data_IF_256342965732
#
_entry.id   IF_256342965732
#
_cell.length_a   1.000
_cell.length_b   1.000
_cell.length_c   1.000
_cell.angle_alpha   90.00
_cell.angle_beta   90.00
_cell.angle_gamma   90.00
#
_symmetry.space_group_name_H-M   'P 1'
#
loop_
_entity.id
_entity.type
_entity.pdbx_description
1 polymer ?
#
# COMPACT_ATOMS: atom_id res chain seq x y z
N UNK A 1 27.63 9.43 41.45
CA UNK A 1 25.78 9.85 41.82
C UNK A 1 25.44 9.58 40.36
N UNK A 2 23.99 8.17 40.38
CA UNK A 2 23.33 7.95 39.55
C UNK A 2 22.79 9.08 38.83
N UNK A 3 22.86 9.55 37.68
CA UNK A 3 21.55 10.00 37.07
C UNK A 3 20.28 9.45 36.66
N UNK A 4 19.17 10.13 37.76
CA UNK A 4 17.85 9.58 37.57
C UNK A 4 17.76 9.93 36.32
N UNK A 5 17.03 9.32 35.12
CA UNK A 5 16.33 10.02 34.15
C UNK A 5 14.84 9.52 34.99
N UNK A 6 14.06 11.22 34.96
CA UNK A 6 12.99 10.85 35.45
C UNK A 6 11.76 11.21 34.31
N UNK A 7 11.30 9.94 33.65
CA UNK A 7 10.14 9.81 32.51
C UNK A 7 10.23 10.01 31.32
N UNK A 8 10.67 9.57 30.21
CA UNK A 8 10.03 9.81 28.83
C UNK A 8 8.53 10.03 28.71
N UNK A 9 7.68 10.87 29.13
CA UNK A 9 6.34 11.09 28.53
C UNK A 9 5.94 11.45 27.15
N UNK A 10 5.16 11.01 25.99
CA UNK A 10 4.84 11.56 25.03
C UNK A 10 3.57 12.14 25.06
N UNK A 11 3.19 12.77 24.13
CA UNK A 11 1.77 13.22 23.34
C UNK A 11 1.24 11.97 22.92
N UNK A 12 -0.14 11.45 23.45
CA UNK A 12 -0.84 10.49 22.88
C UNK A 12 -1.50 11.00 21.74
N UNK A 13 -1.97 10.42 20.41
CA UNK A 13 -1.95 10.83 19.58
C UNK A 13 -2.95 11.14 18.83
N UNK A 14 -3.97 9.97 19.75
CA UNK A 14 -5.39 10.14 20.24
C UNK A 14 -6.34 11.29 21.39
N UNK A 15 -5.87 11.53 21.99
CA UNK A 15 -6.80 12.69 23.12
C UNK A 15 -5.57 13.82 23.31
N UNK A 16 -4.41 13.72 22.72
CA UNK A 16 -3.62 14.90 22.63
C UNK A 16 -2.75 15.08 24.39
N UNK A 17 -3.10 14.19 25.42
CA UNK A 17 -2.19 14.58 26.31
C UNK A 17 -0.68 13.53 27.01
N UNK A 18 -0.07 13.75 27.44
CA UNK A 18 0.79 13.40 27.92
C UNK A 18 0.62 12.12 28.95
N UNK A 19 1.14 11.43 28.80
CA UNK A 19 1.45 10.09 29.06
C UNK A 19 3.13 9.33 28.97
N UNK A 20 2.93 8.61 29.90
CA UNK A 20 4.37 8.23 29.78
C UNK A 20 4.96 6.86 28.99
N UNK A 21 5.94 7.01 28.25
CA UNK A 21 6.28 6.06 27.16
C UNK A 21 6.31 4.60 27.66
N UNK A 22 6.29 3.29 27.02
CA UNK A 22 5.51 3.64 25.57
C UNK A 22 3.85 3.36 25.53
N UNK A 23 3.20 4.14 24.73
CA UNK A 23 1.75 4.86 24.93
C UNK A 23 0.83 3.71 24.64
N UNK A 24 1.62 2.32 24.00
CA UNK A 24 0.62 1.00 23.70
C UNK A 24 -0.41 0.69 24.74
N UNK A 25 0.41 0.46 25.59
CA UNK A 25 -1.23 0.20 27.09
C UNK A 25 -2.08 1.33 27.30
N UNK A 26 -1.80 2.47 27.38
CA UNK A 26 -2.69 3.72 27.50
C UNK A 26 -3.47 3.80 26.10
N UNK A 27 -3.34 3.44 24.69
CA UNK A 27 -4.02 3.65 23.66
C UNK A 27 -4.97 2.73 24.03
N UNK A 28 -4.47 1.37 24.16
CA UNK A 28 -5.38 -0.26 23.86
C UNK A 28 -6.59 -0.40 24.93
N UNK A 29 -6.26 0.59 26.52
CA UNK A 29 -6.88 0.76 27.75
C UNK A 29 -8.39 1.40 27.24
N UNK A 30 -7.81 2.89 27.19
CA UNK A 30 -8.57 4.73 26.96
C UNK A 30 -8.88 4.52 25.78
N UNK A 31 -8.79 4.47 24.41
CA UNK A 31 -9.13 4.39 23.38
C UNK A 31 -9.48 3.17 22.53
N UNK A 32 -8.76 1.92 22.61
CA UNK A 32 -9.75 0.96 22.83
C UNK A 32 -8.15 0.17 21.56
N UNK A 33 -8.70 -0.78 20.73
CA UNK A 33 -8.02 -1.56 19.93
C UNK A 33 -7.30 -1.27 18.54
N UNK A 34 -8.56 -0.62 18.12
CA UNK A 34 -8.53 0.31 16.81
C UNK A 34 -7.83 1.19 16.65
N UNK A 35 -8.32 2.04 17.77
CA UNK A 35 -7.04 3.47 17.91
C UNK A 35 -5.77 3.29 18.17
N UNK A 36 -5.17 1.90 18.43
CA UNK A 36 -4.26 1.52 18.94
C UNK A 36 -3.41 1.14 17.23
N UNK A 37 -4.47 0.51 16.49
CA UNK A 37 -3.90 -0.34 15.12
C UNK A 37 -3.90 1.19 14.64
N UNK A 38 -5.08 2.08 14.39
CA UNK A 38 -4.61 3.16 13.81
C UNK A 38 -3.78 4.45 14.06
N UNK A 39 -3.03 4.51 15.25
CA UNK A 39 -2.40 5.33 15.37
C UNK A 39 -1.12 4.75 15.26
N UNK A 40 -0.67 3.56 15.23
CA UNK A 40 0.57 2.38 15.22
C UNK A 40 0.86 2.92 13.33
N UNK A 41 -0.34 2.49 12.77
CA UNK A 41 -0.45 2.80 10.63
C UNK A 41 -0.13 4.31 10.66
N UNK A 42 -0.06 5.26 11.81
CA UNK A 42 -0.23 6.72 11.47
C UNK A 42 1.17 7.22 11.39
N UNK A 43 1.78 6.98 12.30
CA UNK A 43 3.66 6.87 12.81
C UNK A 43 3.98 6.14 11.59
N UNK A 44 3.66 4.82 10.86
CA UNK A 44 4.66 4.44 9.55
C UNK A 44 3.93 5.49 8.46
N UNK A 45 2.64 5.70 8.40
CA UNK A 45 2.86 6.78 7.41
C UNK A 45 3.92 7.77 7.47
N UNK A 46 4.05 8.78 8.35
CA UNK A 46 4.25 9.55 8.31
C UNK A 46 6.29 9.57 8.45
N UNK A 47 6.40 8.32 7.81
CA UNK A 47 7.70 8.13 7.83
C UNK A 47 8.72 7.94 8.94
N UNK A 48 8.14 7.12 10.49
CA UNK A 48 8.56 6.64 10.90
C UNK A 48 9.30 5.47 10.77
N UNK A 49 10.66 5.19 11.45
CA UNK A 49 11.69 3.93 11.66
C UNK A 49 10.44 2.56 12.28
N UNK A 50 10.91 1.78 12.17
CA UNK A 50 10.21 0.20 12.71
C UNK A 50 10.89 0.59 14.17
N UNK A 51 11.98 1.00 15.03
CA UNK A 51 12.63 0.79 16.01
C UNK A 51 11.46 1.84 16.34
N UNK A 52 11.93 3.18 16.20
CA UNK A 52 10.94 3.93 16.78
C UNK A 52 9.56 3.72 16.95
N UNK A 53 8.93 3.09 16.42
CA UNK A 53 7.24 2.77 16.32
C UNK A 53 7.40 1.87 17.22
N UNK A 54 8.34 0.91 17.30
CA UNK A 54 8.25 0.22 18.27
C UNK A 54 8.82 0.15 19.65
N UNK A 55 9.42 0.96 19.73
CA UNK A 55 9.93 2.12 21.22
C UNK A 55 8.21 2.98 21.62
N UNK A 56 7.84 3.94 20.73
CA UNK A 56 6.53 4.33 21.32
C UNK A 56 5.65 4.04 21.25
N UNK A 57 5.43 2.79 20.78
CA UNK A 57 4.17 2.23 21.37
C UNK A 57 4.30 0.82 22.20
N UNK A 58 5.59 0.23 22.43
CA UNK A 58 5.52 -0.52 23.42
C UNK A 58 5.57 -1.92 21.87
N UNK A 59 5.82 -2.50 21.45
CA UNK A 59 5.17 -3.06 20.29
C UNK A 59 6.67 -3.98 19.66
N UNK A 60 6.94 -5.71 19.27
CA UNK A 60 7.71 -5.96 18.72
C UNK A 60 8.08 -5.76 17.55
N UNK A 61 9.05 -6.29 16.30
CA UNK A 61 8.58 -6.08 15.32
C UNK A 61 7.90 -6.83 14.35
N UNK A 62 7.67 -8.28 14.98
CA UNK A 62 6.38 -9.12 14.43
C UNK A 62 5.37 -8.95 15.16
N UNK A 63 4.83 -8.00 16.25
CA UNK A 63 3.55 -7.28 16.22
C UNK A 63 3.11 -5.98 15.51
N UNK A 64 4.80 -5.26 15.18
CA UNK A 64 4.53 -4.32 14.33
C UNK A 64 3.68 -4.89 12.55
N UNK A 65 5.04 -6.01 12.54
CA UNK A 65 4.21 -6.60 10.81
C UNK A 65 3.23 -7.27 10.78
N UNK A 66 2.49 -8.15 11.98
CA UNK A 66 1.36 -8.21 12.31
C UNK A 66 0.27 -7.49 12.08
N UNK A 67 0.22 -6.12 12.59
CA UNK A 67 -1.07 -5.12 12.42
C UNK A 67 -1.28 -4.45 11.30
N UNK A 68 0.49 -4.25 10.49
CA UNK A 68 0.70 -4.19 9.07
C UNK A 68 -0.15 -4.99 8.15
N UNK A 69 0.48 -6.38 8.42
CA UNK A 69 -0.08 -7.21 7.47
C UNK A 69 -1.75 -7.75 7.74
N UNK A 70 -2.40 -7.27 8.52
CA UNK A 70 -3.46 -7.55 9.03
C UNK A 70 -4.65 -7.00 8.67
N UNK A 71 -4.01 -5.34 8.79
CA UNK A 71 -4.58 -4.28 7.97
C UNK A 71 -4.45 -3.98 6.85
N UNK A 72 -3.81 -4.47 6.08
CA UNK A 72 -3.89 -4.17 4.68
C UNK A 72 -3.70 -4.94 3.68
N UNK A 73 -3.61 -6.47 4.04
CA UNK A 73 -3.54 -7.78 3.34
C UNK A 73 -2.47 -7.67 2.91
N UNK A 74 -1.31 -6.93 2.95
CA UNK A 74 0.19 -7.11 2.48
C UNK A 74 0.88 -6.70 3.70
N UNK A 75 2.28 -6.24 3.62
CA UNK A 75 3.48 -5.65 4.14
C UNK A 75 3.37 -4.30 3.43
N UNK A 76 3.21 -2.88 4.82
CA UNK A 76 3.36 -1.60 3.75
C UNK A 76 4.63 -1.33 4.24
N UNK A 77 5.44 -1.62 4.59
CA UNK A 77 6.91 -1.95 4.58
C UNK A 77 7.28 -1.81 3.23
N UNK A 78 6.47 -2.43 2.38
CA UNK A 78 6.35 -1.95 0.49
C UNK A 78 5.97 -0.94 0.01
N UNK A 79 5.78 -0.10 1.07
CA UNK A 79 4.55 1.08 0.09
C UNK A 79 5.24 2.47 0.56
N UNK A 80 6.76 2.42 1.45
CA UNK A 80 7.12 3.63 1.97
C UNK A 80 8.46 3.85 1.26
N UNK A 81 8.62 3.20 0.05
CA UNK A 81 9.83 3.86 -1.11
C UNK A 81 9.15 3.87 -2.54
N UNK A 82 9.40 5.71 -2.80
CA UNK A 82 9.42 5.49 -4.19
C UNK A 82 10.50 4.58 -5.22
N UNK A 83 9.03 3.67 -5.98
CA UNK A 83 9.72 2.70 -6.65
C UNK A 83 10.48 3.64 -7.95
N UNK A 84 11.93 3.16 -8.12
CA UNK A 84 12.60 3.52 -9.38
C UNK A 84 12.11 2.59 -10.47
N UNK A 85 11.11 3.37 -11.06
CA UNK A 85 10.70 2.49 -12.52
C UNK A 85 11.57 2.74 -13.56
N UNK A 86 11.84 0.93 -13.98
CA UNK A 86 12.77 0.98 -15.01
C UNK A 86 12.12 0.39 -16.29
N UNK A 87 10.82 0.63 -16.71
CA UNK A 87 10.85 0.35 -17.88
C UNK A 87 8.99 0.81 -17.69
N UNK A 88 8.40 0.80 -18.47
CA UNK A 88 7.01 1.76 -18.35
C UNK A 88 5.80 0.62 -19.38
N UNK A 89 6.51 -0.52 -20.24
CA UNK A 89 5.69 -1.70 -20.45
C UNK A 89 6.75 -3.38 -20.32
N UNK A 90 6.10 -4.15 -20.56
CA UNK A 90 6.73 -5.45 -20.48
C UNK A 90 7.44 -5.39 -21.94
N UNK A 91 8.54 -6.29 -21.72
CA UNK A 91 8.91 -6.09 -23.30
C UNK A 91 8.53 -7.03 -24.35
N UNK A 92 8.09 -6.62 -25.64
CA UNK A 92 7.57 -7.45 -26.94
C UNK A 92 6.10 -8.03 -26.54
N UNK A 93 5.14 -7.46 -25.72
CA UNK A 93 4.30 -7.91 -25.30
C UNK A 93 3.77 -7.84 -26.48
N UNK A 94 2.61 -9.30 -26.54
CA UNK A 94 1.78 -9.80 -27.94
C UNK A 94 0.46 -9.99 -27.40
N UNK A 95 -0.83 -9.69 -27.68
CA UNK A 95 -1.90 -10.10 -26.94
C UNK A 95 -2.50 -11.06 -27.46
N UNK A 96 -2.58 -12.32 -25.96
CA UNK A 96 -2.92 -13.32 -26.16
C UNK A 96 -4.65 -13.43 -26.51
N UNK A 97 -4.41 -14.01 -27.77
CA UNK A 97 -5.87 -14.09 -28.95
C UNK A 97 -6.99 -15.24 -28.55
N UNK A 98 -6.80 -16.28 -27.81
CA UNK A 98 -7.31 -17.30 -27.71
C UNK A 98 -8.16 -17.20 -26.79
N UNK A 99 -8.51 -18.35 -25.93
CA UNK A 99 -9.72 -18.29 -24.44
C UNK A 99 -8.62 -18.94 -23.14
N UNK A 100 -7.21 -19.35 -23.62
CA UNK A 100 -6.68 -19.98 -22.59
C UNK A 100 -5.16 -19.09 -22.87
N UNK A 101 -5.08 -18.29 -21.78
CA UNK A 101 -3.77 -17.39 -21.53
C UNK A 101 -2.93 -17.79 -21.10
N UNK A 102 -1.55 -17.50 -21.06
CA UNK A 102 -0.19 -18.05 -20.63
C UNK A 102 0.81 -17.12 -20.57
N UNK A 103 0.94 -16.24 -19.20
CA UNK A 103 1.59 -15.56 -19.05
C UNK A 103 2.88 -16.10 -18.03
N UNK A 104 4.10 -16.80 -18.30
CA UNK A 104 4.71 -17.15 -17.73
C UNK A 104 5.49 -16.19 -16.82
N UNK A 105 5.61 -15.21 -16.50
CA UNK A 105 6.02 -14.42 -15.89
C UNK A 105 4.56 -13.38 -15.12
N UNK A 106 4.86 -13.02 -13.54
CA UNK A 106 3.92 -11.95 -13.21
C UNK A 106 4.11 -10.59 -13.89
N UNK A 107 5.39 -10.24 -14.38
CA UNK A 107 5.49 -8.90 -14.61
C UNK A 107 5.19 -8.07 -13.48
N UNK A 108 6.56 -6.69 -13.85
CA UNK A 108 6.70 -5.47 -12.53
C UNK A 108 7.09 -4.34 -13.37
N UNK A 109 6.62 -4.18 -14.45
CA UNK A 109 7.00 -2.38 -14.73
C UNK A 109 6.23 -1.59 -14.09
N UNK A 110 6.49 -0.52 -14.16
CA UNK A 110 5.97 0.91 -13.69
C UNK A 110 6.46 0.78 -12.06
N UNK A 111 4.96 0.56 -11.80
CA UNK A 111 4.81 0.53 -9.91
C UNK A 111 4.45 -0.90 -9.77
N UNK A 112 3.95 -1.48 -10.73
CA UNK A 112 3.23 -3.20 -10.48
C UNK A 112 4.30 -3.82 -9.64
N UNK A 113 3.40 -4.61 -8.69
CA UNK A 113 4.06 -5.07 -7.00
C UNK A 113 2.95 -6.33 -6.65
N UNK A 114 4.04 -7.64 -6.52
CA UNK A 114 3.79 -8.27 -6.60
C UNK A 114 2.75 -8.79 -4.87
N UNK A 115 3.81 -8.08 -3.74
CA UNK A 115 3.67 -7.81 -2.40
C UNK A 115 1.43 -7.99 -1.97
N UNK A 116 0.70 -7.27 -3.05
CA UNK A 116 -0.62 -7.37 -2.20
C UNK A 116 -0.92 -8.76 -2.65
N UNK A 117 -1.61 -8.96 -1.87
CA UNK A 117 -2.19 -10.15 -2.02
C UNK A 117 -3.46 -10.59 -2.34
N UNK A 118 -3.87 -11.43 -3.60
CA UNK A 118 -4.76 -11.30 -4.38
C UNK A 118 -4.62 -10.06 -5.71
N UNK A 119 -4.11 -10.12 -5.95
CA UNK A 119 -3.43 -8.98 -7.35
C UNK A 119 -3.25 -9.97 -8.37
N UNK A 120 -3.98 -9.75 -9.76
CA UNK A 120 -3.37 -10.17 -11.11
C UNK A 120 -2.31 -10.07 -11.40
N UNK A 121 -1.56 -10.35 -12.46
CA UNK A 121 -0.74 -10.07 -13.33
C UNK A 121 -0.99 -9.77 -13.81
N UNK A 122 -0.29 -8.26 -14.14
CA UNK A 122 -1.06 -7.10 -14.86
C UNK A 122 -0.80 -7.57 -16.54
N UNK A 123 -0.05 -8.50 -16.98
CA UNK A 123 -0.57 -8.88 -18.49
C UNK A 123 -1.72 -9.00 -18.84
N UNK A 124 -2.75 -9.75 -18.02
CA UNK A 124 -4.07 -10.10 -17.54
C UNK A 124 -4.90 -8.54 -18.18
N UNK A 125 -4.97 -7.58 -17.00
CA UNK A 125 -5.32 -6.42 -17.61
C UNK A 125 -5.47 -5.53 -18.88
N UNK A 126 -3.84 -5.80 -19.36
CA UNK A 126 -2.89 -4.92 -20.37
C UNK A 126 -3.94 -5.51 -21.54
N UNK A 127 -3.88 -7.26 -21.58
CA UNK A 127 -4.55 -7.68 -22.78
C UNK A 127 -6.29 -7.23 -22.98
N UNK A 128 -7.26 -7.19 -21.88
CA UNK A 128 -8.14 -6.75 -21.54
C UNK A 128 -8.08 -5.58 -22.11
N UNK A 129 -7.91 -4.38 -21.76
CA UNK A 129 -8.04 -2.84 -22.33
C UNK A 129 -7.54 -3.04 -23.74
N UNK A 130 -6.01 -3.42 -24.20
CA UNK A 130 -5.76 -3.21 -25.36
C UNK A 130 -6.58 -3.86 -26.23
N UNK A 131 -7.63 -4.92 -26.00
CA UNK A 131 -8.65 -5.69 -26.88
C UNK A 131 -10.07 -5.16 -27.07
N UNK A 132 -10.49 -4.69 -25.61
CA UNK A 132 -12.08 -3.76 -25.25
C UNK A 132 -11.86 -2.37 -25.29
N UNK A 133 -10.85 -1.63 -25.55
CA UNK A 133 -11.31 -0.12 -25.51
C UNK A 133 -10.08 0.82 -26.47
N UNK A 134 -9.93 1.80 -26.48
CA UNK A 134 -9.10 2.31 -27.27
C UNK A 134 -8.89 3.69 -26.44
N UNK A 135 -7.36 4.05 -26.59
CA UNK A 135 -6.97 5.34 -25.97
C UNK A 135 -7.95 6.49 -25.60
N UNK A 136 -7.83 7.39 -24.45
CA UNK A 136 -9.24 8.53 -24.40
C UNK A 136 -10.25 7.42 -23.78
N UNK A 137 -11.00 6.35 -24.06
CA UNK A 137 -11.90 5.61 -23.21
C UNK A 137 -11.75 5.40 -21.72
N UNK A 138 -12.98 4.98 -21.01
CA UNK A 138 -12.94 5.07 -19.46
C UNK A 138 -12.70 3.40 -19.30
N UNK A 139 -12.02 2.74 -18.58
CA UNK A 139 -12.22 1.83 -17.81
C UNK A 139 -12.91 1.39 -16.70
N UNK A 140 -13.72 0.72 -16.18
CA UNK A 140 -13.79 0.61 -14.95
C UNK A 140 -13.61 -0.41 -14.01
N UNK A 141 -13.00 -0.41 -12.27
CA UNK A 141 -12.85 -1.46 -11.81
C UNK A 141 -13.34 -1.46 -10.66
N UNK A 142 -14.33 -1.87 -10.14
CA UNK A 142 -14.98 -1.40 -8.76
C UNK A 142 -14.40 -2.49 -7.69
N UNK A 143 -13.44 -3.29 -7.73
CA UNK A 143 -12.57 -4.16 -6.81
C UNK A 143 -10.96 -3.85 -6.94
N UNK A 144 -10.35 -2.73 -7.24
CA UNK A 144 -8.79 -2.43 -7.83
C UNK A 144 -8.01 -3.15 -7.06
N UNK A 145 -8.18 -3.26 -5.68
CA UNK A 145 -7.19 -3.96 -4.39
C UNK A 145 -5.77 -2.60 -4.99
N UNK A 146 -4.68 -3.56 -5.07
CA UNK A 146 -4.05 -3.01 -5.12
C UNK A 146 -3.62 -2.00 -5.99
N UNK A 147 -4.58 -1.32 -7.45
CA UNK A 147 -4.25 -0.83 -8.29
C UNK A 147 -3.62 -1.14 -9.76
N UNK A 148 -3.60 -2.73 -9.72
CA UNK A 148 -2.82 -3.51 -11.23
C UNK A 148 -3.99 -2.74 -12.66
N UNK A 149 -5.54 -2.34 -11.97
CA UNK A 149 -5.65 -2.26 -13.28
C UNK A 149 -6.08 -0.67 -13.66
N UNK A 150 -5.66 -0.08 -12.73
CA UNK A 150 -5.47 1.61 -12.91
C UNK A 150 -4.37 2.11 -13.27
N UNK A 151 -3.42 1.09 -13.08
CA UNK A 151 -2.02 1.52 -13.53
C UNK A 151 -1.72 1.39 -14.79
N UNK A 152 -2.33 -0.32 -15.61
CA UNK A 152 -2.39 -0.24 -16.88
C UNK A 152 -2.70 0.49 -17.65
N UNK A 153 -4.57 1.13 -17.36
CA UNK A 153 -5.49 1.78 -17.70
C UNK A 153 -4.72 3.37 -18.00
N UNK A 154 -4.01 3.65 -17.29
CA UNK A 154 -2.96 5.15 -17.40
C UNK A 154 -1.76 4.86 -18.08
N UNK A 155 -0.91 3.81 -18.47
CA UNK A 155 -0.02 3.11 -18.68
C UNK A 155 -0.73 3.00 -20.53
N UNK A 156 -2.01 3.08 -20.87
CA UNK A 156 -2.36 2.56 -21.97
C UNK A 156 -3.25 4.20 -22.71
N UNK A 157 -2.95 4.83 -21.68
CA UNK A 157 -3.76 6.60 -22.30
C UNK A 157 -5.25 6.03 -21.93
N UNK A 158 -5.61 4.91 -20.86
CA UNK A 158 -7.60 5.46 -20.64
C UNK A 158 -7.81 5.76 -19.61
N UNK A 159 -8.71 6.57 -19.30
CA UNK A 159 -9.52 6.88 -18.04
C UNK A 159 -9.61 5.62 -17.57
N UNK A 160 -9.58 6.28 -16.21
CA UNK A 160 -10.07 4.90 -15.16
C UNK A 160 -11.01 5.66 -13.98
N UNK A 161 -11.54 4.71 -13.81
CA UNK A 161 -12.72 4.78 -12.64
C UNK A 161 -12.29 3.18 -11.70
N UNK A 162 -11.79 3.66 -10.24
CA UNK A 162 -11.26 2.52 -9.70
C UNK A 162 -11.62 2.62 -8.04
N UNK A 163 -12.68 1.94 -7.52
CA UNK A 163 -12.88 1.59 -6.89
C UNK A 163 -12.46 -0.01 -5.65
N UNK A 164 -12.41 0.87 -4.25
CA UNK A 164 -12.40 -0.46 -2.88
C UNK A 164 -12.90 -0.08 -2.06
N UNK A 165 -13.86 -1.24 -1.43
CA UNK A 165 -14.42 -0.99 -0.27
C UNK A 165 -13.47 -0.55 1.17
N UNK A 166 -11.86 -1.13 0.52
CA UNK A 166 -10.60 -1.30 1.68
C UNK A 166 -10.59 0.60 1.74
N UNK A 167 -10.23 1.33 2.13
CA UNK A 167 -9.97 2.34 2.30
C UNK A 167 -8.27 2.32 1.66
N UNK A 168 -7.54 1.76 2.65
CA UNK A 168 -6.38 1.20 2.69
C UNK A 168 -6.11 0.51 1.47
N UNK A 169 -6.56 0.00 0.63
CA UNK A 169 -6.57 -0.48 -1.11
C UNK A 169 -6.71 0.73 -2.02
N UNK A 170 -7.44 2.06 -1.97
CA UNK A 170 -7.78 2.52 -2.41
C UNK A 170 -6.59 3.78 -2.26
N UNK A 171 -5.67 3.40 -0.81
CA UNK A 171 -4.69 4.77 -1.11
C UNK A 171 -3.73 3.97 -1.65
N UNK A 172 -3.81 2.48 -1.43
CA UNK A 172 -2.00 2.08 -2.35
C UNK A 172 -2.21 2.27 -4.04
N UNK A 173 -3.56 2.26 -4.47
CA UNK A 173 -4.07 1.93 -5.49
C UNK A 173 -3.43 3.34 -6.05
N UNK A 174 -3.91 4.53 -5.18
CA UNK A 174 -3.04 5.92 -5.48
C UNK A 174 -1.73 6.26 -5.37
N UNK A 175 -1.14 5.50 -4.64
CA UNK A 175 0.09 5.16 -4.49
C UNK A 175 1.19 4.89 -5.59
N UNK A 176 0.36 3.92 -6.06
CA UNK A 176 0.96 3.22 -7.42
C UNK A 176 0.49 4.04 -8.08
N UNK A 177 -0.44 4.76 -8.69
CA UNK A 177 -0.80 5.76 -9.64
C UNK A 177 0.37 7.08 -9.64
N UNK A 178 0.91 7.06 -8.59
CA UNK A 178 2.37 8.41 -8.40
C UNK A 178 3.30 8.39 -9.50
N UNK A 179 2.72 8.04 -10.74
CA UNK A 179 4.14 8.41 -11.66
C UNK A 179 3.05 9.05 -13.31
N UNK A 180 3.97 9.63 -13.95
CA UNK A 180 3.72 10.34 -14.61
C UNK A 180 4.56 9.26 -16.24
N UNK A 181 3.93 8.91 -17.01
CA UNK A 181 4.10 8.38 -18.16
C UNK A 181 5.13 9.05 -18.88
N UNK A 182 5.77 8.44 -19.76
CA UNK A 182 7.03 9.60 -20.95
C UNK A 182 6.10 9.73 -21.97
N UNK A 183 4.91 9.72 -21.92
CA UNK A 183 4.33 10.47 -23.17
C UNK A 183 3.26 11.50 -23.02
#
# INVERSE_FOLDING_TARGET
MKNLVVGDEIVCPVCGTLHPAPLGDHIRRAHGEQDFVQAVLDAKRAGMSDAQIGERFGISYRQLEQIITSTYGANVSALSRGKRIRSWAPPNFRPETTTVWSFKQRGGWATHDGRYRGNWSPYIPRNLILRYSAPGELVLDPFVGGGTTAVEAKLLGRRCIALDINPMCVELTRENLRFSPPH
#
